data_IF_152923507300
#
_entry.id   IF_152923507300
#
_cell.length_a   1.000
_cell.length_b   1.000
_cell.length_c   1.000
_cell.angle_alpha   90.00
_cell.angle_beta   90.00
_cell.angle_gamma   90.00
#
_symmetry.space_group_name_H-M   'P 1'
#
loop_
_entity.id
_entity.type
_entity.pdbx_description
1 polymer ?
#
# COMPACT_ATOMS: atom_id res chain seq x y z
N UNK A 1 -44.37 33.57 1.80
CA UNK A 1 -43.49 32.66 0.42
C UNK A 1 -41.87 33.01 1.02
N UNK A 2 -41.53 31.87 1.02
CA UNK A 2 -39.84 31.46 1.53
C UNK A 2 -39.62 30.18 0.77
N UNK A 3 -39.44 29.79 -0.45
CA UNK A 3 -39.02 28.81 -1.11
C UNK A 3 -37.86 27.82 -0.44
N UNK A 4 -38.10 26.63 0.04
CA UNK A 4 -36.64 25.66 -0.18
C UNK A 4 -36.22 25.78 -1.17
N UNK A 5 -35.07 25.87 -1.92
CA UNK A 5 -34.81 25.31 -2.98
C UNK A 5 -33.37 24.13 -2.74
N UNK A 6 -34.31 23.14 -2.91
CA UNK A 6 -33.75 21.46 -2.77
C UNK A 6 -32.54 22.09 -4.09
N UNK A 7 -30.99 21.79 -3.10
CA UNK A 7 -30.15 21.69 -4.41
C UNK A 7 -29.60 20.48 -4.55
N UNK A 8 -29.78 19.42 -6.19
CA UNK A 8 -29.83 18.37 -6.45
C UNK A 8 -28.37 18.40 -6.95
N UNK A 9 -27.97 17.43 -5.74
CA UNK A 9 -26.51 16.58 -6.05
C UNK A 9 -26.31 15.83 -7.16
N UNK A 10 -25.47 16.42 -7.96
CA UNK A 10 -25.37 15.92 -9.31
C UNK A 10 -24.14 14.86 -9.30
N UNK A 11 -24.40 13.51 -8.99
CA UNK A 11 -23.42 12.24 -9.30
C UNK A 11 -23.10 12.41 -10.57
N UNK A 12 -21.37 13.30 -10.72
CA UNK A 12 -20.76 12.62 -11.80
C UNK A 12 -20.43 11.46 -11.53
N UNK A 13 -21.24 10.64 -12.99
CA UNK A 13 -20.52 9.26 -13.34
C UNK A 13 -19.14 9.28 -14.17
N UNK A 14 -18.06 9.13 -13.36
CA UNK A 14 -16.53 8.67 -14.19
C UNK A 14 -16.79 7.38 -14.55
N UNK A 15 -16.61 7.80 -16.66
CA UNK A 15 -16.93 6.53 -17.43
C UNK A 15 -15.70 6.50 -17.60
N UNK A 16 -14.97 5.36 -17.26
CA UNK A 16 -13.76 4.82 -17.36
C UNK A 16 -13.68 4.03 -18.98
N UNK A 17 -12.89 5.17 -19.58
CA UNK A 17 -12.80 4.14 -21.36
C UNK A 17 -11.90 3.58 -21.53
N UNK A 18 -11.86 2.38 -21.46
CA UNK A 18 -11.03 1.35 -21.72
C UNK A 18 -10.40 1.65 -23.40
N UNK A 19 -9.30 2.17 -23.14
CA UNK A 19 -8.76 2.07 -25.00
C UNK A 19 -8.00 1.22 -25.54
N UNK A 20 -8.53 0.53 -26.16
CA UNK A 20 -8.44 -1.10 -26.47
C UNK A 20 -7.15 -0.35 -27.56
N UNK A 21 -5.98 -1.48 -27.27
CA UNK A 21 -4.81 -1.86 -28.13
C UNK A 21 -5.02 -3.15 -28.60
N UNK A 22 -5.59 -2.67 -30.32
CA UNK A 22 -5.62 -3.80 -31.43
C UNK A 22 -3.91 -4.75 -31.20
N UNK A 23 -4.20 -6.15 -31.23
CA UNK A 23 -3.21 -7.14 -31.33
C UNK A 23 -3.68 -7.93 -31.92
N UNK A 24 -3.04 -8.63 -32.97
CA UNK A 24 -3.22 -9.45 -34.52
C UNK A 24 -3.37 -10.53 -34.14
N UNK A 25 -4.04 -11.24 -35.13
CA UNK A 25 -4.25 -12.38 -34.95
C UNK A 25 -2.78 -13.52 -35.01
N UNK A 26 -2.78 -14.46 -33.70
CA UNK A 26 -1.74 -15.67 -34.67
C UNK A 26 -2.80 -16.83 -33.78
N UNK A 27 -2.68 -17.84 -35.20
CA UNK A 27 -3.30 -18.91 -35.39
C UNK A 27 -2.32 -20.08 -34.94
N UNK A 28 -2.41 -20.87 -34.30
CA UNK A 28 -1.41 -21.78 -34.07
C UNK A 28 -1.81 -22.86 -32.92
N UNK A 29 -2.48 -24.19 -33.50
CA UNK A 29 -3.17 -25.16 -32.22
C UNK A 29 -1.78 -25.47 -32.18
N UNK A 30 -2.63 -25.82 -30.59
CA UNK A 30 -0.99 -26.73 -30.21
C UNK A 30 -2.22 -27.75 -29.07
N UNK A 31 -2.09 -29.15 -29.35
CA UNK A 31 -2.58 -29.86 -28.69
C UNK A 31 -1.87 -30.31 -27.31
N UNK A 32 -3.09 -30.40 -26.43
CA UNK A 32 -3.14 -30.67 -24.88
C UNK A 32 -3.00 -32.16 -24.63
N UNK A 33 -1.75 -32.50 -24.43
CA UNK A 33 -2.11 -33.82 -23.45
C UNK A 33 -2.12 -33.63 -21.59
N UNK A 34 -3.55 -34.03 -21.58
CA UNK A 34 -3.99 -34.06 -19.84
C UNK A 34 -3.58 -34.60 -19.25
N UNK A 35 -3.02 -34.78 -18.08
CA UNK A 35 -2.34 -35.90 -16.93
C UNK A 35 -3.94 -36.09 -16.02
N UNK A 36 -4.14 -37.39 -16.16
CA UNK A 36 -5.56 -37.86 -15.64
C UNK A 36 -5.82 -37.71 -13.97
N UNK A 37 -4.56 -37.73 -13.28
CA UNK A 37 -4.89 -37.66 -12.08
C UNK A 37 -5.18 -36.79 -11.19
N UNK A 38 -4.56 -35.51 -11.79
CA UNK A 38 -5.35 -33.80 -10.80
C UNK A 38 -5.80 -32.88 -11.67
N UNK A 39 -6.15 -33.39 -13.27
CA UNK A 39 -6.69 -31.96 -14.00
C UNK A 39 -5.87 -30.88 -14.37
N UNK A 40 -4.71 -30.47 -14.22
CA UNK A 40 -3.90 -29.73 -14.17
C UNK A 40 -3.22 -29.90 -15.20
N UNK A 41 -3.24 -29.10 -16.16
CA UNK A 41 -2.43 -29.03 -17.33
C UNK A 41 -1.15 -28.90 -16.87
N UNK A 42 -0.29 -29.53 -16.55
CA UNK A 42 1.63 -29.99 -16.68
C UNK A 42 2.06 -29.10 -18.17
N UNK A 43 1.91 -27.95 -18.01
CA UNK A 43 2.18 -26.89 -19.45
C UNK A 43 3.36 -26.30 -19.17
N UNK A 44 4.06 -26.55 -20.05
CA UNK A 44 5.06 -25.46 -20.59
C UNK A 44 5.22 -23.63 -19.62
N UNK A 45 5.96 -23.40 -19.09
CA UNK A 45 5.69 -21.70 -18.88
C UNK A 45 5.40 -20.66 -19.83
N UNK A 46 3.65 -20.63 -19.08
CA UNK A 46 2.84 -19.83 -20.10
C UNK A 46 3.41 -17.83 -20.22
N UNK A 47 4.53 -17.62 -21.25
CA UNK A 47 5.17 -16.28 -21.01
C UNK A 47 3.70 -15.24 -20.94
N UNK A 48 2.62 -15.79 -21.44
CA UNK A 48 1.28 -14.75 -21.63
C UNK A 48 0.89 -14.69 -20.49
N UNK A 49 1.13 -14.85 -19.21
CA UNK A 49 0.21 -14.81 -17.59
C UNK A 49 1.24 -13.23 -17.66
N UNK A 50 0.71 -12.26 -17.38
CA UNK A 50 1.76 -11.21 -16.62
C UNK A 50 1.48 -11.70 -14.73
N UNK A 51 2.83 -11.42 -15.00
CA UNK A 51 3.20 -11.64 -13.79
C UNK A 51 2.17 -11.19 -12.11
N UNK A 52 1.95 -11.98 -11.68
CA UNK A 52 1.17 -11.42 -9.93
C UNK A 52 1.76 -9.91 -9.67
N UNK A 53 2.91 -10.10 -9.99
CA UNK A 53 3.45 -9.18 -8.64
C UNK A 53 4.81 -9.00 -10.03
N UNK A 54 5.03 -7.19 -10.35
CA UNK A 54 6.33 -6.98 -11.06
C UNK A 54 6.60 -6.12 -9.88
N UNK A 55 7.93 -6.24 -8.77
CA UNK A 55 8.40 -5.13 -8.23
C UNK A 55 8.69 -4.07 -9.27
N UNK A 56 9.11 -2.36 -8.13
CA UNK A 56 9.53 -1.85 -8.98
C UNK A 56 11.05 -2.07 -9.38
N UNK A 57 11.09 -2.19 -10.44
CA UNK A 57 12.50 -2.76 -11.51
C UNK A 57 12.84 -1.64 -11.93
N UNK A 58 13.58 -1.03 -11.37
CA UNK A 58 14.99 0.05 -12.41
C UNK A 58 15.59 -0.77 -12.97
N UNK A 59 14.76 -0.16 -14.35
CA UNK A 59 16.25 -1.01 -15.81
C UNK A 59 17.72 -0.24 -15.57
N UNK A 60 18.40 -0.92 -15.99
CA UNK A 60 19.69 -0.29 -15.65
C UNK A 60 20.19 0.55 -17.15
N UNK A 61 19.55 0.52 -18.23
CA UNK A 61 19.91 1.35 -19.16
C UNK A 61 18.87 2.93 -19.13
N UNK A 62 18.24 2.65 -17.80
CA UNK A 62 17.39 3.84 -17.56
C UNK A 62 18.20 4.88 -16.72
N UNK A 63 19.46 4.22 -16.05
CA UNK A 63 20.07 4.27 -14.94
C UNK A 63 21.22 5.34 -15.35
N UNK A 64 21.44 6.47 -15.05
CA UNK A 64 22.67 7.22 -15.36
C UNK A 64 22.76 8.14 -17.05
N UNK A 65 23.46 8.74 -17.45
CA UNK A 65 24.14 9.48 -18.03
C UNK A 65 24.28 8.60 -19.54
N UNK A 66 23.66 8.86 -20.53
CA UNK A 66 23.32 8.00 -22.02
C UNK A 66 24.85 8.20 -22.64
N UNK A 67 25.44 9.48 -21.87
CA UNK A 67 26.84 10.24 -23.03
C UNK A 67 27.70 11.15 -22.11
N UNK A 68 28.42 11.19 -22.45
CA UNK A 68 29.59 11.90 -21.66
C UNK A 68 30.42 12.68 -22.52
N UNK A 69 31.02 14.28 -21.60
CA UNK A 69 31.69 14.89 -22.09
C UNK A 69 33.21 14.36 -22.91
N UNK A 70 33.51 14.37 -23.93
CA UNK A 70 34.96 14.54 -24.06
C UNK A 70 35.63 14.64 -23.33
N UNK A 71 36.06 15.80 -22.74
CA UNK A 71 36.64 16.73 -21.87
C UNK A 71 36.43 15.86 -20.42
N UNK A 72 35.95 15.29 -20.02
CA UNK A 72 35.61 14.08 -19.10
C UNK A 72 34.84 14.93 -17.68
N UNK A 73 34.24 16.19 -18.44
CA UNK A 73 33.25 16.75 -17.38
C UNK A 73 32.20 16.11 -17.58
N UNK A 74 31.37 15.81 -15.68
CA UNK A 74 30.34 15.22 -15.47
C UNK A 74 29.49 15.64 -16.07
N UNK A 75 28.50 14.49 -16.87
CA UNK A 75 26.95 14.78 -17.19
C UNK A 75 26.55 14.19 -16.11
N UNK A 76 25.35 14.60 -15.38
CA UNK A 76 24.83 14.28 -14.21
C UNK A 76 23.08 13.52 -14.83
N UNK A 77 22.69 14.18 -15.61
CA UNK A 77 20.98 13.59 -16.61
C UNK A 77 21.54 13.90 -17.92
N UNK A 78 21.15 13.21 -18.81
CA UNK A 78 21.09 12.99 -19.64
C UNK A 78 19.39 13.65 -20.33
N UNK A 79 18.55 12.95 -19.98
CA UNK A 79 16.64 12.94 -19.90
C UNK A 79 16.24 14.00 -19.36
N UNK A 80 14.87 14.41 -19.04
CA UNK A 80 13.75 14.77 -18.52
C UNK A 80 13.61 13.74 -17.65
N UNK A 81 13.10 12.52 -18.16
CA UNK A 81 12.43 11.57 -17.59
C UNK A 81 13.28 11.11 -16.47
N UNK A 82 14.42 11.30 -16.38
CA UNK A 82 15.36 11.08 -15.21
C UNK A 82 15.04 11.87 -14.18
N UNK A 83 15.24 13.02 -14.80
CA UNK A 83 15.55 14.23 -13.64
C UNK A 83 13.59 14.45 -13.21
N UNK A 84 12.87 13.47 -13.91
CA UNK A 84 11.19 13.74 -12.87
C UNK A 84 10.87 12.35 -12.24
N UNK A 85 11.89 11.33 -12.57
CA UNK A 85 11.71 10.09 -11.48
C UNK A 85 12.24 10.42 -10.49
N UNK A 86 13.66 11.35 -10.15
CA UNK A 86 14.40 11.50 -9.37
C UNK A 86 13.82 12.68 -8.68
N UNK A 87 12.82 13.58 -8.73
CA UNK A 87 12.09 14.35 -8.04
C UNK A 87 11.32 13.72 -7.65
N UNK A 88 10.41 12.58 -8.08
CA UNK A 88 9.25 11.59 -7.58
C UNK A 88 9.74 11.05 -6.83
N UNK A 89 11.00 10.54 -6.70
CA UNK A 89 11.97 9.72 -5.23
C UNK A 89 12.21 10.44 -4.27
N UNK A 90 12.25 11.66 -4.81
CA UNK A 90 12.55 12.36 -3.15
C UNK A 90 10.91 12.99 -2.63
N UNK A 91 10.20 12.92 -3.38
CA UNK A 91 8.83 13.31 -2.92
C UNK A 91 8.12 12.37 -1.81
N UNK A 92 8.36 11.22 -2.37
CA UNK A 92 8.10 9.89 -2.13
C UNK A 92 8.71 9.71 -1.08
N UNK A 93 9.92 9.71 -0.73
CA UNK A 93 10.60 9.80 0.64
C UNK A 93 10.51 11.07 1.74
N UNK A 94 10.19 11.75 1.37
CA UNK A 94 9.76 12.96 2.18
C UNK A 94 7.93 12.60 3.00
N UNK A 95 7.36 11.82 1.89
CA UNK A 95 6.48 11.78 2.37
C UNK A 95 6.13 10.35 3.13
N UNK A 96 6.81 9.46 2.75
CA UNK A 96 6.89 8.12 4.01
C UNK A 96 7.84 8.89 5.28
N UNK A 97 8.47 9.51 5.17
CA UNK A 97 8.85 9.92 6.49
C UNK A 97 8.14 10.90 7.45
N UNK A 98 7.10 11.72 6.59
CA UNK A 98 6.25 11.91 7.40
C UNK A 98 5.21 11.34 7.67
N UNK A 99 4.68 10.48 7.23
CA UNK A 99 4.01 9.30 7.24
C UNK A 99 4.44 8.32 9.12
N UNK A 100 5.54 8.20 8.57
CA UNK A 100 5.69 7.34 10.08
C UNK A 100 6.35 8.32 11.19
N UNK A 101 6.98 9.18 10.81
CA UNK A 101 6.72 10.70 11.78
C UNK A 101 4.76 10.59 12.29
N UNK A 102 3.63 10.66 11.98
CA UNK A 102 2.45 10.84 11.73
C UNK A 102 2.21 9.65 12.89
N UNK A 103 2.91 8.04 12.10
CA UNK A 103 2.24 7.34 13.22
C UNK A 103 3.25 6.52 14.30
N UNK A 104 4.10 7.11 14.53
CA UNK A 104 4.90 7.31 16.02
C UNK A 104 3.97 7.84 16.63
N UNK A 105 3.77 9.45 16.43
CA UNK A 105 3.08 10.71 17.32
C UNK A 105 1.31 9.68 17.90
N UNK A 106 0.99 9.23 16.95
CA UNK A 106 -0.40 7.96 17.39
C UNK A 106 -0.40 7.04 18.37
N UNK A 107 0.84 5.99 18.10
CA UNK A 107 1.16 5.27 18.49
C UNK A 107 1.74 5.74 20.28
N UNK A 108 2.71 6.88 20.43
CA UNK A 108 2.30 7.53 21.90
C UNK A 108 1.16 8.22 22.53
N UNK A 109 0.34 8.47 21.82
CA UNK A 109 -1.03 9.24 22.35
C UNK A 109 -2.26 7.82 23.25
N UNK A 110 -1.89 6.97 22.34
CA UNK A 110 -2.27 5.62 21.97
C UNK A 110 -1.82 5.01 23.42
N UNK A 111 -0.48 4.65 23.63
CA UNK A 111 0.36 4.26 24.88
C UNK A 111 -0.19 4.87 26.32
N UNK A 112 -0.11 6.27 26.05
CA UNK A 112 -0.44 7.24 26.93
C UNK A 112 -1.75 7.03 27.78
N UNK A 113 -2.96 7.01 26.61
CA UNK A 113 -4.28 6.94 26.82
C UNK A 113 -4.59 5.32 27.96
N UNK A 114 -4.10 4.60 27.09
CA UNK A 114 -4.00 2.95 27.17
C UNK A 114 -3.40 2.60 28.91
N UNK A 115 -2.63 3.53 29.22
CA UNK A 115 -1.84 3.89 30.63
C UNK A 115 -2.72 4.26 31.34
N UNK A 116 -3.36 5.69 31.23
CA UNK A 116 -4.63 6.38 31.85
C UNK A 116 -5.40 5.19 32.33
N UNK A 117 -6.29 4.98 31.20
CA UNK A 117 -7.19 3.67 31.19
C UNK A 117 -6.98 2.75 32.49
N UNK A 118 -5.76 2.40 32.05
CA UNK A 118 -5.29 1.23 33.16
C UNK A 118 -5.17 1.73 34.52
N UNK A 119 -4.76 2.79 35.12
CA UNK A 119 -4.31 3.82 36.32
C UNK A 119 -6.08 3.70 36.83
N UNK A 120 -6.64 4.35 35.63
CA UNK A 120 -8.04 4.69 36.51
C UNK A 120 -9.23 3.34 36.74
N UNK A 121 -8.61 2.70 35.99
CA UNK A 121 -9.58 0.82 36.22
C UNK A 121 -9.12 0.41 37.70
N UNK A 122 -7.44 1.04 37.82
CA UNK A 122 -6.68 0.29 39.39
C UNK A 122 -7.22 0.98 40.48
N UNK A 123 -7.40 2.36 40.38
CA UNK A 123 -8.08 3.55 41.09
C UNK A 123 -9.76 3.43 41.62
N UNK A 124 -10.44 2.66 40.50
CA UNK A 124 -12.21 2.26 40.93
C UNK A 124 -11.86 0.99 41.49
N UNK A 125 -11.20 -0.19 41.38
CA UNK A 125 -10.85 -1.62 41.75
C UNK A 125 -10.05 -1.51 43.45
N UNK A 126 -9.81 -1.03 43.52
CA UNK A 126 -9.06 -0.20 44.73
C UNK A 126 -10.26 0.75 45.82
N UNK A 127 -11.09 1.17 45.22
CA UNK A 127 -11.79 1.68 45.62
C UNK A 127 -13.47 1.34 45.42
N UNK A 128 -12.90 0.00 45.13
CA UNK A 128 -14.46 -0.49 44.93
C UNK A 128 -14.91 -1.51 46.58
N UNK A 129 -15.98 -1.36 46.69
CA UNK A 129 -15.78 -2.28 48.42
C UNK A 129 -15.78 -4.00 47.73
N UNK A 130 -15.20 -4.70 48.93
CA UNK A 130 -15.06 -6.18 48.95
C UNK A 130 -16.37 -6.89 49.47
N UNK A 131 -16.44 -7.74 48.33
CA UNK A 131 -17.58 -8.65 48.63
C UNK A 131 -17.45 -9.36 49.69
N UNK A 132 -18.77 -9.75 50.98
CA UNK A 132 -18.58 -10.32 51.49
C UNK A 132 -19.09 -11.80 51.81
N UNK A 133 -18.08 -12.47 51.87
CA UNK A 133 -18.88 -14.21 52.07
C UNK A 133 -18.11 -15.22 51.86
N UNK A 134 -16.12 -14.65 51.65
CA UNK A 134 -15.56 -16.10 51.27
C UNK A 134 -14.25 -15.87 52.27
N UNK A 135 -14.21 -15.15 53.38
CA UNK A 135 -12.91 -14.61 54.12
C UNK A 135 -13.39 -16.09 55.34
N UNK A 136 -12.49 -17.01 55.39
CA UNK A 136 -12.88 -18.01 56.81
C UNK A 136 -12.51 -17.25 58.01
N UNK A 137 -12.90 -17.25 58.94
CA UNK A 137 -13.11 -16.47 60.11
C UNK A 137 -11.41 -16.97 60.65
N UNK A 138 -10.98 -17.89 60.41
CA UNK A 138 -9.25 -18.23 61.07
C UNK A 138 -7.90 -17.41 60.83
N UNK A 139 -8.13 -16.62 60.04
CA UNK A 139 -7.12 -15.53 59.87
C UNK A 139 -7.41 -14.16 60.57
N UNK A 140 -6.89 -14.27 61.65
CA UNK A 140 -6.81 -12.81 62.33
C UNK A 140 -4.92 -13.13 63.62
#
# INVERSE_FOLDING_TARGET
MNGLSLARIRLRSVLMSCRQNSSANFNGGVSLSVDASTGKETGRFKQHNPPIYVGPHVNPLDVGPDFSFVDGRPCYFTSRRQLERKKEQIRLGERIVSLLDQMNDLQKIHEEADAQRRDEQNKINQRKPQAKGTKTIDQF
#
